data_IF_047743297865
#
_entry.id   IF_047743297865
#
_cell.length_a   1.000
_cell.length_b   1.000
_cell.length_c   1.000
_cell.angle_alpha   90.00
_cell.angle_beta   90.00
_cell.angle_gamma   90.00
#
_symmetry.space_group_name_H-M   'P 1'
#
loop_
_entity.id
_entity.type
_entity.pdbx_description
1 polymer ?
#
# COMPACT_ATOMS: atom_id res chain seq x y z
N UNK A 1 -14.13 -26.57 2.59
CA UNK A 1 -15.07 -25.63 2.65
C UNK A 1 -15.34 -25.06 3.80
N UNK A 2 -15.19 -25.45 5.07
CA UNK A 2 -15.14 -24.38 6.26
C UNK A 2 -14.39 -23.25 6.40
N UNK A 3 -14.06 -22.33 5.45
CA UNK A 3 -13.10 -21.64 5.93
C UNK A 3 -13.55 -20.31 6.59
N UNK A 4 -13.31 -20.29 7.92
CA UNK A 4 -14.13 -19.54 8.88
C UNK A 4 -13.55 -18.10 8.68
N UNK A 5 -14.12 -16.82 8.34
CA UNK A 5 -14.34 -16.05 8.46
C UNK A 5 -12.64 -14.41 8.73
N UNK A 6 -11.72 -15.16 9.34
CA UNK A 6 -10.77 -15.21 9.83
C UNK A 6 -10.14 -15.21 8.58
N UNK A 7 -9.72 -16.99 7.77
CA UNK A 7 -9.22 -17.46 6.54
C UNK A 7 -9.49 -16.69 5.52
N UNK A 8 -10.94 -16.25 5.16
CA UNK A 8 -11.41 -15.24 4.27
C UNK A 8 -10.95 -13.71 3.99
N UNK A 9 -10.76 -13.49 5.06
CA UNK A 9 -10.15 -12.07 5.47
C UNK A 9 -8.34 -12.36 5.09
N UNK A 10 -7.96 -12.79 5.51
CA UNK A 10 -6.73 -12.99 5.49
C UNK A 10 -6.06 -13.51 3.43
N UNK A 11 -6.96 -14.38 3.30
CA UNK A 11 -6.36 -14.69 1.88
C UNK A 11 -7.13 -13.34 1.10
N UNK A 12 -7.85 -12.17 1.03
CA UNK A 12 -8.36 -11.49 0.11
C UNK A 12 -7.49 -10.12 0.89
N UNK A 13 -6.87 -9.75 1.49
CA UNK A 13 -5.79 -8.86 2.32
C UNK A 13 -4.28 -9.15 1.52
N UNK A 14 -4.02 -10.77 1.33
CA UNK A 14 -3.13 -11.21 0.77
C UNK A 14 -3.08 -10.70 -1.31
N UNK A 15 -4.65 -10.95 -1.46
CA UNK A 15 -4.22 -11.00 -2.65
C UNK A 15 -4.78 -9.15 -3.18
N UNK A 16 -5.28 -8.65 -2.53
CA UNK A 16 -5.35 -7.13 -2.75
C UNK A 16 -3.58 -6.47 -2.20
N UNK A 17 -2.86 -6.42 -1.49
CA UNK A 17 -1.39 -6.18 -1.52
C UNK A 17 -0.40 -6.76 -2.51
N UNK A 18 -1.12 -8.39 -3.23
CA UNK A 18 -0.45 -8.30 -4.53
C UNK A 18 -0.74 -8.00 -5.72
N UNK A 19 -1.84 -7.30 -5.88
CA UNK A 19 -2.67 -6.68 -6.93
C UNK A 19 -2.31 -5.28 -6.82
N UNK A 20 -1.86 -4.43 -5.78
CA UNK A 20 -1.37 -3.06 -5.61
C UNK A 20 0.02 -2.53 -5.62
N UNK A 21 0.64 -3.99 -5.36
CA UNK A 21 2.37 -3.74 -5.44
C UNK A 21 2.73 -3.34 -6.20
N UNK A 22 2.59 -3.88 -7.72
CA UNK A 22 2.85 -3.22 -8.99
C UNK A 22 2.29 -1.69 -9.40
N UNK A 23 1.08 -1.37 -8.69
CA UNK A 23 0.97 -0.36 -9.39
C UNK A 23 1.63 1.00 -8.15
N UNK A 24 1.88 0.89 -6.52
CA UNK A 24 2.72 1.54 -6.09
C UNK A 24 3.65 1.26 -6.45
N UNK A 25 4.72 0.07 -6.72
CA UNK A 25 5.88 0.20 -6.96
C UNK A 25 6.28 1.52 -8.69
N UNK A 26 5.14 1.27 -9.45
CA UNK A 26 5.36 2.00 -9.94
C UNK A 26 5.33 3.61 -10.03
N UNK A 27 4.29 4.54 -9.20
CA UNK A 27 4.24 5.15 -8.55
C UNK A 27 5.26 6.01 -7.31
N UNK A 28 6.30 4.90 -6.60
CA UNK A 28 7.24 5.56 -6.02
C UNK A 28 8.48 5.50 -7.30
N UNK A 29 8.26 5.01 -8.32
CA UNK A 29 9.46 4.81 -9.14
C UNK A 29 9.24 6.32 -10.22
N UNK A 30 7.84 6.83 -10.12
CA UNK A 30 7.66 7.72 -10.65
C UNK A 30 8.62 8.92 -9.66
N UNK A 31 7.72 8.80 -8.45
CA UNK A 31 8.43 10.06 -7.45
C UNK A 31 9.43 10.10 -7.35
N UNK A 32 10.43 8.94 -7.59
CA UNK A 32 12.11 8.86 -7.96
C UNK A 32 12.59 9.72 -9.26
N UNK A 33 11.97 9.44 -10.33
CA UNK A 33 12.50 9.81 -11.43
C UNK A 33 12.34 11.11 -11.16
N UNK A 34 11.30 11.74 -10.50
CA UNK A 34 11.12 13.80 -9.97
C UNK A 34 12.21 13.73 -9.28
N UNK A 35 13.34 12.97 -8.64
CA UNK A 35 14.37 13.73 -8.38
C UNK A 35 15.47 14.41 -9.00
N UNK A 36 15.83 15.59 -8.55
CA UNK A 36 17.17 16.44 -9.26
C UNK A 36 18.55 15.41 -9.11
N UNK A 37 18.77 15.20 -10.11
CA UNK A 37 20.32 14.61 -10.39
C UNK A 37 21.37 15.12 -9.69
N UNK A 38 21.10 16.27 -10.17
CA UNK A 38 22.11 17.53 -9.26
C UNK A 38 22.39 16.89 -7.71
N UNK A 39 21.20 17.23 -6.70
CA UNK A 39 21.22 16.62 -5.43
C UNK A 39 21.65 15.21 -4.98
N UNK A 40 21.45 14.32 -6.21
CA UNK A 40 22.64 13.30 -5.87
C UNK A 40 24.15 13.13 -6.09
N UNK A 41 24.36 13.58 -7.12
CA UNK A 41 26.02 13.81 -7.69
C UNK A 41 26.40 14.37 -6.72
N UNK A 42 26.32 15.56 -6.09
CA UNK A 42 26.22 16.62 -4.59
C UNK A 42 26.81 15.43 -3.33
N UNK A 43 25.73 14.21 -2.98
CA UNK A 43 25.89 14.16 -1.99
C UNK A 43 27.26 12.51 -2.46
N UNK A 44 26.80 12.27 -3.55
CA UNK A 44 27.88 10.98 -4.12
C UNK A 44 29.41 11.85 -3.58
N UNK A 45 29.52 13.55 -4.14
CA UNK A 45 31.18 14.10 -4.07
C UNK A 45 31.29 14.15 -2.53
N UNK A 46 30.31 14.39 -1.42
CA UNK A 46 30.60 14.08 -0.50
C UNK A 46 30.70 12.70 0.54
N UNK A 47 30.89 11.75 -0.13
CA UNK A 47 31.57 10.55 -0.14
C UNK A 47 30.61 9.69 0.69
N UNK A 48 29.32 10.20 0.55
CA UNK A 48 28.15 9.35 1.25
C UNK A 48 28.03 7.85 0.44
N UNK A 49 27.64 6.83 1.20
CA UNK A 49 27.41 5.59 0.99
C UNK A 49 26.12 5.61 0.44
N UNK A 50 26.22 4.71 -0.50
CA UNK A 50 24.49 4.30 -1.76
C UNK A 50 23.54 4.44 -0.39
N UNK A 51 23.99 3.39 0.67
CA UNK A 51 22.71 3.41 1.81
C UNK A 51 22.17 4.34 2.70
N UNK A 52 23.38 5.37 3.18
CA UNK A 52 23.31 6.60 3.26
C UNK A 52 22.61 7.82 2.95
N UNK A 53 22.66 7.92 1.60
CA UNK A 53 21.84 8.86 0.23
C UNK A 53 20.64 7.97 0.24
N UNK A 54 20.38 7.02 0.14
CA UNK A 54 18.74 6.39 0.12
C UNK A 54 17.94 6.68 1.16
N UNK A 55 18.62 7.24 2.80
CA UNK A 55 17.95 6.92 3.83
C UNK A 55 17.45 8.24 3.93
N UNK A 56 18.84 9.26 4.21
CA UNK A 56 19.05 10.43 4.07
C UNK A 56 18.85 11.51 3.34
N UNK A 57 18.71 11.28 1.73
CA UNK A 57 17.84 12.15 0.90
C UNK A 57 16.79 11.55 -0.15
N UNK A 58 16.91 10.28 -0.86
CA UNK A 58 15.83 10.13 -1.86
C UNK A 58 14.79 10.04 -1.11
N UNK A 59 14.83 8.81 0.48
CA UNK A 59 13.67 8.61 1.13
C UNK A 59 12.90 9.97 1.72
N UNK A 60 13.52 11.52 2.34
CA UNK A 60 12.93 12.28 2.77
C UNK A 60 12.75 12.81 1.51
N UNK A 61 12.74 12.79 0.17
CA UNK A 61 12.55 14.18 -1.46
C UNK A 61 11.68 13.44 -1.53
N UNK A 62 11.37 11.59 -1.86
CA UNK A 62 10.34 11.47 -2.12
C UNK A 62 9.01 11.64 -0.79
N UNK A 63 9.09 11.49 0.18
CA UNK A 63 8.50 11.15 1.24
C UNK A 63 6.61 12.20 1.17
N UNK A 64 7.14 13.62 0.79
CA UNK A 64 5.51 14.02 0.28
C UNK A 64 4.76 13.13 -0.70
N UNK A 65 5.55 12.53 -2.08
CA UNK A 65 4.60 12.32 -2.83
C UNK A 65 4.26 10.61 -2.25
N UNK A 66 5.31 9.78 -1.30
CA UNK A 66 4.92 8.38 -0.76
C UNK A 66 3.89 8.84 0.19
N UNK A 67 3.93 9.82 1.08
CA UNK A 67 2.18 10.01 1.85
C UNK A 67 1.23 9.71 0.99
N UNK A 68 1.51 10.92 -0.07
CA UNK A 68 0.03 11.04 -0.76
C UNK A 68 -0.58 9.81 -1.14
N UNK A 69 0.38 8.71 -1.89
CA UNK A 69 0.20 7.62 -1.94
C UNK A 69 -0.33 6.81 -0.92
N UNK A 70 0.21 6.22 -0.20
CA UNK A 70 -0.17 5.78 1.66
C UNK A 70 -1.39 6.27 1.56
N UNK A 71 -2.06 7.33 1.84
CA UNK A 71 -3.18 7.88 2.13
C UNK A 71 -4.43 7.48 1.31
N UNK A 72 -4.29 7.73 -0.43
CA UNK A 72 -5.07 7.16 -1.05
C UNK A 72 -5.29 5.26 -0.95
N UNK A 73 -3.92 5.15 -0.87
CA UNK A 73 -4.66 3.41 -0.65
C UNK A 73 -4.73 3.13 0.71
N UNK A 74 -4.82 3.52 1.57
CA UNK A 74 -5.04 3.72 3.25
C UNK A 74 -7.15 4.06 3.15
N UNK A 75 -7.36 5.19 1.92
CA UNK A 75 -8.76 5.05 1.99
C UNK A 75 -9.41 3.98 1.09
N UNK A 76 -8.71 3.36 0.10
CA UNK A 76 -9.24 2.36 -0.97
C UNK A 76 -9.29 1.20 0.16
N UNK A 77 -8.59 1.08 1.09
CA UNK A 77 -8.08 -0.64 2.02
C UNK A 77 -9.81 -0.72 2.48
N UNK A 78 -9.64 0.71 3.24
CA UNK A 78 -11.13 0.79 4.23
C UNK A 78 -12.27 0.62 3.52
N UNK A 79 -12.31 0.97 2.09
CA UNK A 79 -13.55 1.14 1.58
C UNK A 79 -13.95 -0.34 1.25
N UNK A 80 -13.07 -1.36 0.86
CA UNK A 80 -12.80 -2.25 0.62
C UNK A 80 -13.19 -3.39 1.70
N UNK A 81 -12.15 -3.27 3.00
CA UNK A 81 -12.81 -3.60 3.77
C UNK A 81 -14.61 -3.75 4.74
N UNK A 82 -15.08 -2.49 4.56
CA UNK A 82 -16.34 -2.19 4.85
C UNK A 82 -17.07 -3.03 3.97
N UNK A 83 -16.48 -3.02 2.55
CA UNK A 83 -17.77 -3.54 1.33
C UNK A 83 -17.70 -5.28 1.73
N UNK A 84 -16.64 -5.56 2.15
CA UNK A 84 -16.83 -7.31 2.20
C UNK A 84 -17.45 -7.23 3.96
N UNK A 85 -16.81 -6.52 4.46
CA UNK A 85 -17.62 -6.51 6.01
C UNK A 85 -19.42 -6.62 6.05
N UNK A 86 -19.94 -5.17 5.18
CA UNK A 86 -20.96 -5.19 5.04
C UNK A 86 -21.85 -6.22 3.70
N UNK A 87 -20.94 -7.12 3.11
CA UNK A 87 -21.19 -8.04 1.94
C UNK A 87 -21.24 -9.49 2.31
N UNK A 88 -19.84 -9.64 3.60
CA UNK A 88 -20.40 -10.89 4.11
C UNK A 88 -21.50 -10.62 5.16
N UNK A 89 -22.13 -12.27 4.96
CA UNK A 89 -23.74 -12.41 6.17
C UNK A 89 -22.86 -13.03 7.40
N UNK A 90 -22.33 -12.26 8.29
CA UNK A 90 -22.13 -12.22 9.62
C UNK A 90 -23.92 -12.14 9.92
N UNK A 91 -24.76 -12.01 9.40
CA UNK A 91 -25.72 -12.06 9.90
C UNK A 91 -26.53 -13.32 10.14
N UNK A 92 -26.70 -13.71 11.47
CA UNK A 92 -27.09 -15.16 12.11
C UNK A 92 -28.68 -15.17 11.85
N UNK A 93 -29.55 -13.53 11.55
CA UNK A 93 -31.03 -13.46 11.16
C UNK A 93 -31.26 -13.98 9.45
N UNK A 94 -30.12 -13.96 8.67
CA UNK A 94 -30.82 -14.30 7.54
C UNK A 94 -31.01 -15.98 7.08
N UNK A 95 -30.96 -16.96 8.57
CA UNK A 95 -30.69 -18.05 8.16
C UNK A 95 -32.69 -18.51 8.78
N UNK A 96 -33.60 -17.27 9.03
CA UNK A 96 -34.85 -17.74 9.25
C UNK A 96 -35.88 -17.02 8.39
N UNK A 97 -36.12 -16.45 7.33
CA UNK A 97 -37.09 -16.21 6.37
C UNK A 97 -36.87 -16.38 5.05
N UNK A 98 -36.96 -18.38 5.13
CA UNK A 98 -37.61 -18.90 4.12
C UNK A 98 -37.90 -20.23 4.84
N UNK A 99 -38.84 -20.10 5.47
CA UNK A 99 -40.17 -20.95 6.00
C UNK A 99 -41.14 -20.93 4.75
#
# INVERSE_FOLDING_TARGET
>A
WTASADTAMVAVLIVDIWKTTPFMALLILAALQMLPREILEVARLDGANPWQIFWRVTLPLIRPAVMVAVIFRALDALRIFDLIYVLTPNNVQTKSMSI
#
